data_IF_308905493899
#
_entry.id   IF_308905493899
#
_cell.length_a   1.000
_cell.length_b   1.000
_cell.length_c   1.000
_cell.angle_alpha   90.00
_cell.angle_beta   90.00
_cell.angle_gamma   90.00
#
_symmetry.space_group_name_H-M   'P 1'
#
loop_
_entity.id
_entity.type
_entity.pdbx_description
1 polymer ?
#
# COMPACT_ATOMS: atom_id res chain seq x y z
N UNK A 1 6.01 3.98 16.35
CA UNK A 1 4.68 4.49 15.16
C UNK A 1 3.56 4.68 15.46
N UNK A 2 3.74 6.15 15.30
CA UNK A 2 2.00 6.86 15.60
C UNK A 2 1.57 7.12 14.36
N UNK A 3 -0.03 6.28 14.54
CA UNK A 3 -0.89 6.23 13.39
C UNK A 3 -1.44 7.61 13.15
N UNK A 4 -1.84 7.73 12.04
CA UNK A 4 -2.50 9.14 11.51
C UNK A 4 -3.87 8.41 11.46
N UNK A 5 -4.97 8.98 12.10
CA UNK A 5 -6.36 8.80 11.86
C UNK A 5 -6.81 6.85 12.10
N UNK A 6 -5.70 6.56 13.09
CA UNK A 6 -6.23 5.25 13.05
C UNK A 6 -5.44 3.99 11.90
N UNK A 7 -5.22 4.80 11.06
CA UNK A 7 -4.76 3.94 9.36
C UNK A 7 -3.13 3.76 9.24
N UNK A 8 -3.27 2.58 8.58
CA UNK A 8 -1.87 2.44 7.80
C UNK A 8 -2.39 1.28 6.79
N UNK A 9 -1.36 0.90 6.56
CA UNK A 9 -1.04 0.69 5.08
C UNK A 9 0.34 -1.14 4.94
N UNK A 10 -0.06 -1.96 4.47
CA UNK A 10 0.64 -3.15 4.15
C UNK A 10 0.89 -3.15 3.01
N UNK A 11 2.23 -2.69 1.98
CA UNK A 11 2.46 -3.58 0.80
C UNK A 11 2.96 -5.21 1.24
N UNK A 12 2.49 -6.01 0.72
CA UNK A 12 2.56 -7.49 0.45
C UNK A 12 2.82 -8.10 -0.62
N UNK A 13 4.55 -7.90 -0.69
CA UNK A 13 5.01 -8.78 -2.24
C UNK A 13 4.97 -10.11 -2.29
N UNK A 14 4.40 -11.17 -1.68
CA UNK A 14 4.31 -12.81 -1.19
C UNK A 14 5.51 -13.20 -0.26
N UNK A 15 7.32 -12.86 -0.76
CA UNK A 15 7.84 -13.05 0.47
C UNK A 15 8.03 -12.01 1.41
N UNK A 16 7.93 -10.77 0.97
CA UNK A 16 8.57 -9.24 1.56
C UNK A 16 7.20 -8.45 1.55
N UNK A 17 7.26 -8.36 3.08
CA UNK A 17 6.08 -7.17 3.43
C UNK A 17 6.70 -6.46 4.08
N UNK A 18 6.00 -4.91 4.02
CA UNK A 18 6.08 -3.72 4.53
C UNK A 18 5.20 -2.88 4.75
N UNK A 19 5.35 -2.50 5.89
CA UNK A 19 4.25 -1.56 6.94
C UNK A 19 4.54 0.14 7.04
N UNK A 20 3.66 0.74 6.70
CA UNK A 20 3.67 1.97 6.10
C UNK A 20 2.48 2.92 6.81
N UNK A 21 2.90 4.44 7.47
CA UNK A 21 1.75 5.23 7.95
C UNK A 21 1.25 5.96 6.75
N UNK A 22 2.09 6.06 5.78
CA UNK A 22 1.22 7.04 4.58
C UNK A 22 1.41 6.47 3.74
N UNK A 23 0.38 6.78 2.56
CA UNK A 23 -0.22 6.19 1.59
C UNK A 23 0.88 6.20 0.22
N UNK A 24 1.54 7.12 0.49
CA UNK A 24 2.41 7.54 -0.83
C UNK A 24 3.58 6.84 -0.72
N UNK A 25 4.34 7.02 0.81
CA UNK A 25 5.32 5.72 0.71
C UNK A 25 4.59 4.54 0.59
N UNK A 26 3.85 4.24 0.83
CA UNK A 26 3.33 2.71 0.23
C UNK A 26 3.00 2.29 -1.49
N UNK A 27 3.17 3.36 -1.55
CA UNK A 27 2.47 3.43 -3.33
C UNK A 27 4.59 3.55 -3.64
N UNK A 28 5.38 4.25 -3.13
CA UNK A 28 6.54 4.48 -3.63
C UNK A 28 7.50 3.37 -3.37
N UNK A 29 7.26 2.18 -2.39
CA UNK A 29 7.68 0.99 -2.27
C UNK A 29 7.03 0.09 -3.26
N UNK A 30 5.69 -0.23 -3.84
CA UNK A 30 4.94 -0.43 -4.59
C UNK A 30 5.75 -0.74 -5.87
N UNK A 31 6.11 0.69 -5.91
CA UNK A 31 6.61 1.15 -7.63
C UNK A 31 8.09 0.25 -7.68
N UNK A 32 9.01 0.21 -6.78
CA UNK A 32 10.01 -0.59 -6.44
C UNK A 32 10.00 -1.85 -6.69
N UNK A 33 8.87 -2.71 -6.12
CA UNK A 33 8.40 -3.80 -6.23
C UNK A 33 8.30 -4.50 -7.84
N UNK A 34 7.12 -3.44 -8.35
CA UNK A 34 6.86 -4.01 -9.75
C UNK A 34 7.84 -3.21 -10.70
N UNK A 35 8.85 -2.57 -10.41
CA UNK A 35 9.86 -2.27 -11.11
C UNK A 35 10.89 -4.00 -11.08
N UNK A 36 11.22 -4.68 -9.79
CA UNK A 36 12.33 -5.73 -9.87
C UNK A 36 11.16 -7.15 -10.42
N UNK A 37 10.41 -6.74 -10.82
CA UNK A 37 9.13 -7.79 -11.87
C UNK A 37 8.26 -8.84 -10.76
N UNK A 38 7.80 -8.26 -9.69
CA UNK A 38 7.09 -8.54 -8.66
C UNK A 38 5.50 -7.77 -8.59
N UNK A 39 5.43 -7.29 -9.59
CA UNK A 39 3.96 -6.45 -9.29
C UNK A 39 2.76 -7.27 -9.69
N UNK A 40 2.96 -8.37 -10.09
CA UNK A 40 1.46 -9.50 -9.99
C UNK A 40 1.46 -10.05 -8.53
N UNK A 41 2.00 -9.94 -8.17
CA UNK A 41 1.67 -10.66 -6.52
C UNK A 41 1.82 -9.13 -5.70
N UNK A 42 2.20 -8.58 -6.00
CA UNK A 42 2.09 -7.06 -5.48
C UNK A 42 0.68 -7.35 -4.78
N UNK A 43 0.34 -6.90 -3.81
CA UNK A 43 -0.85 -6.25 -2.88
C UNK A 43 -0.62 -5.33 -1.91
N UNK A 44 -1.28 -4.04 -1.84
CA UNK A 44 -1.47 -2.59 -1.18
C UNK A 44 -2.62 -3.19 -0.38
N UNK A 45 -2.71 -3.28 1.10
CA UNK A 45 -3.80 -3.57 1.89
C UNK A 45 -3.97 -1.90 3.09
N UNK A 46 -4.64 -1.57 3.28
CA UNK A 46 -5.34 -0.25 3.75
C UNK A 46 -6.17 -1.10 5.00
N UNK A 47 -5.38 -0.64 6.43
CA UNK A 47 -5.93 -1.31 7.73
C UNK A 47 -6.39 -0.11 7.90
N UNK A 48 -7.82 -0.07 8.71
CA UNK A 48 -8.14 1.18 9.65
C UNK A 48 -8.48 0.13 11.01
N UNK A 49 -7.44 0.80 12.34
CA UNK A 49 -7.61 0.20 13.25
C UNK A 49 -8.20 1.23 14.72
N UNK A 50 -9.31 1.51 14.38
CA UNK A 50 -10.36 2.01 14.78
C UNK A 50 -10.98 0.99 16.18
N UNK A 51 -10.85 1.78 17.53
CA UNK A 51 -10.64 1.31 18.71
C UNK A 51 -11.81 0.20 19.03
N UNK A 52 -13.25 0.09 17.90
CA UNK A 52 -14.46 -0.67 18.48
C UNK A 52 -13.97 -2.00 16.77
N UNK A 53 -13.51 -1.24 15.64
CA UNK A 53 -13.53 -2.71 14.98
C UNK A 53 -12.39 -2.44 13.40
N UNK A 54 -11.47 -3.28 13.86
CA UNK A 54 -10.47 -3.71 12.40
C UNK A 54 -11.10 -3.95 11.31
N UNK A 55 -10.48 -2.87 10.27
CA UNK A 55 -11.20 -2.92 8.91
C UNK A 55 -9.42 -3.05 7.98
N UNK A 56 -9.37 -4.19 7.37
CA UNK A 56 -8.81 -4.91 6.03
C UNK A 56 -9.60 -4.69 4.57
N UNK A 57 -8.79 -3.73 3.76
CA UNK A 57 -9.46 -3.29 2.20
C UNK A 57 -7.77 -3.35 1.68
N UNK A 58 -7.95 -4.36 0.51
CA UNK A 58 -7.42 -4.05 -0.30
C UNK A 58 -7.39 -3.08 -1.18
N UNK A 59 -6.59 -2.29 -1.17
CA UNK A 59 -6.10 -1.03 -2.10
C UNK A 59 -6.94 -1.34 -3.94
N UNK A 60 -7.59 -0.89 -4.16
CA UNK A 60 -7.93 -0.98 -5.49
C UNK A 60 -6.63 -0.52 -6.57
N UNK A 61 -6.38 -1.48 -7.27
CA UNK A 61 -5.65 -1.66 -8.54
C UNK A 61 -5.92 -0.62 -9.42
N UNK A 62 -7.08 0.30 -10.00
CA UNK A 62 -7.24 1.16 -10.55
C UNK A 62 -6.85 2.54 -9.78
N UNK A 63 -6.75 2.74 -8.70
CA UNK A 63 -6.60 3.89 -7.85
C UNK A 63 -5.05 3.91 -7.69
N UNK A 64 -4.44 2.90 -7.75
CA UNK A 64 -2.96 2.73 -7.71
C UNK A 64 -2.57 2.99 -8.78
N UNK A 65 -2.74 2.38 -10.08
CA UNK A 65 -2.42 2.72 -11.35
C UNK A 65 -2.33 3.95 -11.78
N UNK A 66 -3.79 5.27 -11.92
CA UNK A 66 -3.40 6.56 -11.59
C UNK A 66 -2.36 6.74 -11.24
N UNK A 67 -1.84 6.64 -10.03
CA UNK A 67 -0.55 7.07 -8.92
C UNK A 67 0.92 6.71 -9.15
N UNK A 68 0.67 5.79 -10.47
CA UNK A 68 1.51 4.78 -11.11
C UNK A 68 1.95 5.86 -12.11
N UNK A 69 1.38 6.43 -13.04
CA UNK A 69 1.08 6.73 -13.81
C UNK A 69 1.25 7.97 -13.79
N UNK A 70 1.01 9.45 -12.88
CA UNK A 70 0.77 10.47 -12.85
C UNK A 70 2.31 10.75 -12.86
N UNK A 71 3.06 10.15 -12.03
CA UNK A 71 4.57 10.78 -12.22
C UNK A 71 5.35 10.48 -12.92
N UNK A 72 4.50 9.73 -13.74
CA UNK A 72 5.55 9.57 -15.47
C UNK A 72 5.75 10.96 -16.63
N UNK A 73 4.67 12.29 -15.99
CA UNK A 73 4.73 13.41 -16.85
C UNK A 73 5.46 14.26 -16.73
#
# INVERSE_FOLDING_TARGET
MKLENNKFYVLDAGQDKWVFINRAEAISQMKQVVKSGDGDSAKLLSINADDDKWEIVQVDWKQIAFELIKEQG
#
